data_IF_468924576478
#
_entry.id   IF_468924576478
#
_cell.length_a   1.000
_cell.length_b   1.000
_cell.length_c   1.000
_cell.angle_alpha   90.00
_cell.angle_beta   90.00
_cell.angle_gamma   90.00
#
_symmetry.space_group_name_H-M   'P 1'
#
loop_
_entity.id
_entity.type
_entity.pdbx_description
1 polymer ?
#
# COMPACT_ATOMS: atom_id res chain seq x y z
N UNK A 1 20.11 27.76 -6.18
CA UNK A 1 19.01 27.66 -6.99
C UNK A 1 19.23 26.83 -8.38
N UNK A 2 20.32 27.18 -9.02
CA UNK A 2 20.18 26.00 -10.36
C UNK A 2 19.89 24.55 -10.50
N UNK A 3 20.60 24.06 -9.09
CA UNK A 3 19.53 22.69 -9.12
C UNK A 3 18.57 22.54 -8.33
N UNK A 4 17.99 23.16 -7.97
CA UNK A 4 16.97 22.91 -7.66
C UNK A 4 15.84 23.31 -8.50
N UNK A 5 16.54 23.84 -9.78
CA UNK A 5 15.52 24.02 -10.92
C UNK A 5 15.49 22.15 -11.48
N UNK A 6 17.07 21.66 -11.74
CA UNK A 6 17.39 20.73 -12.15
C UNK A 6 16.51 19.21 -11.93
N UNK A 7 16.22 19.52 -10.03
CA UNK A 7 15.08 18.77 -9.85
C UNK A 7 14.19 18.52 -9.95
N UNK A 8 13.07 20.16 -10.21
CA UNK A 8 12.02 20.38 -11.07
C UNK A 8 11.91 19.86 -11.98
N UNK A 9 13.08 19.97 -13.26
CA UNK A 9 12.94 19.96 -14.13
C UNK A 9 12.42 17.80 -14.19
N UNK A 10 13.11 17.28 -13.61
CA UNK A 10 13.76 15.76 -13.51
C UNK A 10 11.81 15.28 -13.14
N UNK A 11 11.31 16.10 -11.97
CA UNK A 11 9.72 15.27 -11.22
C UNK A 11 8.67 15.98 -12.24
N UNK A 12 8.82 16.91 -12.89
CA UNK A 12 8.02 17.69 -14.54
C UNK A 12 8.37 15.93 -15.72
N UNK A 13 9.53 15.90 -15.58
CA UNK A 13 9.52 14.33 -17.00
C UNK A 13 8.85 13.59 -16.39
N UNK A 14 9.43 12.80 -15.09
CA UNK A 14 8.52 12.27 -14.44
C UNK A 14 7.45 11.94 -14.45
N UNK A 15 6.49 12.90 -14.42
CA UNK A 15 4.98 13.50 -14.22
C UNK A 15 4.44 13.35 -15.73
N UNK A 16 5.34 13.94 -16.60
CA UNK A 16 5.06 14.13 -18.24
C UNK A 16 4.85 12.17 -19.03
N UNK A 17 6.34 11.22 -18.22
CA UNK A 17 6.31 10.25 -18.85
C UNK A 17 4.65 9.44 -18.20
N UNK A 18 4.71 9.51 -16.62
CA UNK A 18 3.87 8.74 -16.22
C UNK A 18 2.00 9.11 -16.84
N UNK A 19 1.76 10.34 -17.24
CA UNK A 19 0.87 11.14 -18.34
C UNK A 19 0.43 10.25 -19.75
N UNK A 20 1.96 9.98 -20.12
CA UNK A 20 1.77 8.96 -21.25
C UNK A 20 1.75 7.49 -20.77
N UNK A 21 0.96 7.06 -19.48
CA UNK A 21 1.03 5.57 -19.09
C UNK A 21 2.22 4.50 -19.50
N UNK A 22 3.31 5.72 -19.56
CA UNK A 22 4.38 4.25 -19.75
C UNK A 22 4.62 3.88 -18.19
N UNK A 23 5.43 2.51 -18.24
CA UNK A 23 5.53 1.54 -17.08
C UNK A 23 6.60 2.14 -15.85
N UNK A 24 6.03 2.39 -15.32
CA UNK A 24 6.55 3.24 -14.07
C UNK A 24 7.95 2.59 -13.75
N UNK A 25 8.52 1.26 -13.84
CA UNK A 25 9.89 0.84 -13.35
C UNK A 25 10.53 1.60 -14.27
N UNK A 26 10.53 1.95 -15.61
CA UNK A 26 10.91 2.25 -17.01
C UNK A 26 11.14 3.80 -16.52
N UNK A 27 9.98 4.52 -15.91
CA UNK A 27 9.82 6.17 -15.66
C UNK A 27 10.89 6.07 -14.82
N UNK A 28 10.84 5.52 -13.40
CA UNK A 28 11.83 5.72 -12.35
C UNK A 28 13.07 5.27 -13.20
N UNK A 29 13.54 4.53 -13.59
CA UNK A 29 14.98 3.90 -14.41
C UNK A 29 15.30 5.21 -15.43
N UNK A 30 14.58 5.77 -16.28
CA UNK A 30 14.46 6.89 -17.08
C UNK A 30 15.07 8.61 -16.18
N UNK A 31 14.46 8.30 -15.40
CA UNK A 31 14.77 9.26 -14.42
C UNK A 31 15.60 10.04 -13.93
N UNK A 32 16.99 8.01 -13.26
CA UNK A 32 17.88 7.93 -13.02
C UNK A 32 18.75 8.28 -13.67
N UNK A 33 18.53 8.07 -14.45
CA UNK A 33 19.39 8.55 -15.98
C UNK A 33 19.57 10.09 -16.04
N UNK A 34 18.04 10.65 -16.22
CA UNK A 34 18.14 11.88 -16.17
C UNK A 34 19.13 12.86 -15.27
N UNK A 35 18.68 12.07 -14.09
CA UNK A 35 18.58 12.84 -12.87
C UNK A 35 20.70 12.77 -12.91
N UNK A 36 21.53 11.54 -13.23
CA UNK A 36 22.92 11.51 -13.42
C UNK A 36 23.21 12.13 -14.26
N UNK A 37 22.78 12.26 -15.45
CA UNK A 37 23.04 13.52 -16.80
C UNK A 37 22.79 15.02 -16.28
N UNK A 38 22.09 15.08 -15.48
CA UNK A 38 21.74 16.84 -15.29
C UNK A 38 22.55 17.13 -14.26
N UNK A 39 22.86 16.11 -13.53
CA UNK A 39 23.91 16.26 -12.20
C UNK A 39 25.54 16.11 -12.09
N UNK A 40 25.88 15.84 -14.12
CA UNK A 40 26.46 15.72 -14.75
C UNK A 40 27.58 14.36 -13.92
N UNK A 41 27.00 13.23 -13.57
CA UNK A 41 28.02 12.24 -13.41
C UNK A 41 28.63 11.50 -14.23
N UNK A 42 29.52 11.35 -14.41
CA UNK A 42 30.37 11.02 -15.51
C UNK A 42 29.67 9.66 -15.85
N UNK A 43 29.62 9.00 -17.16
CA UNK A 43 28.85 7.82 -17.61
C UNK A 43 29.50 6.38 -16.79
N UNK A 44 31.00 6.42 -16.57
CA UNK A 44 31.59 5.07 -15.92
C UNK A 44 30.66 5.45 -14.24
N UNK A 45 30.65 6.60 -13.41
CA UNK A 45 30.19 6.54 -12.13
C UNK A 45 28.83 6.18 -12.44
N UNK A 46 27.86 6.89 -13.07
CA UNK A 46 26.81 6.44 -13.48
C UNK A 46 26.20 4.47 -13.31
N UNK A 47 27.10 4.34 -14.36
CA UNK A 47 27.15 2.87 -14.42
C UNK A 47 27.29 1.96 -13.61
N UNK A 48 28.45 2.64 -12.94
CA UNK A 48 29.17 1.66 -11.97
C UNK A 48 27.99 1.77 -10.17
N UNK A 49 27.01 3.08 -10.44
CA UNK A 49 26.21 3.34 -9.00
C UNK A 49 24.66 2.74 -9.55
N UNK A 50 24.88 2.67 -10.95
CA UNK A 50 23.30 1.63 -11.50
C UNK A 50 24.09 0.47 -10.40
N UNK A 51 25.14 -0.34 -11.13
CA UNK A 51 25.19 -1.92 -10.51
C UNK A 51 25.07 -2.02 -8.98
N UNK A 52 25.94 -1.05 -8.64
CA UNK A 52 25.87 -0.95 -7.15
C UNK A 52 24.62 -1.20 -6.36
N UNK A 53 23.87 -0.64 -6.62
CA UNK A 53 22.05 -0.20 -6.66
C UNK A 53 21.46 -1.66 -6.95
N UNK A 54 21.75 -2.34 -8.18
CA UNK A 54 21.16 -3.69 -7.99
C UNK A 54 21.71 -4.64 -7.70
N UNK A 55 22.85 -4.69 -7.12
CA UNK A 55 23.53 -6.15 -6.50
C UNK A 55 23.34 -5.42 -5.15
N UNK A 56 23.26 -4.53 -4.76
CA UNK A 56 23.22 -4.49 -3.13
C UNK A 56 22.30 -4.92 -2.69
N UNK A 57 22.63 -5.51 -1.37
CA UNK A 57 21.78 -6.80 -0.45
C UNK A 57 20.77 -6.07 0.29
N UNK A 58 21.09 -4.84 0.08
CA UNK A 58 19.24 -4.18 0.33
C UNK A 58 18.14 -3.99 -0.65
N UNK A 59 18.59 -4.31 -2.35
CA UNK A 59 18.18 -4.12 -3.28
C UNK A 59 17.62 -5.63 -2.97
N UNK A 60 18.56 -6.89 -3.13
CA UNK A 60 18.40 -8.19 -3.54
C UNK A 60 17.30 -8.49 -2.39
N UNK A 61 17.06 -8.27 -1.19
CA UNK A 61 16.58 -8.30 0.72
C UNK A 61 15.35 -7.83 0.20
N UNK A 62 15.13 -6.26 -0.31
CA UNK A 62 13.48 -6.02 -0.77
C UNK A 62 13.01 -6.96 -2.04
N UNK A 63 13.52 -7.09 -2.73
CA UNK A 63 13.15 -8.11 -3.83
C UNK A 63 12.76 -9.49 -3.72
N UNK A 64 13.69 -9.88 -2.43
CA UNK A 64 12.99 -11.27 -1.60
C UNK A 64 12.15 -10.69 -1.10
N UNK A 65 11.70 -10.29 -0.16
CA UNK A 65 10.84 -9.90 1.08
C UNK A 65 9.47 -9.69 -0.26
N UNK A 66 10.09 -9.12 -1.04
CA UNK A 66 8.32 -8.59 -2.24
C UNK A 66 7.97 -10.35 -2.88
N UNK A 67 8.54 -10.56 -3.03
CA UNK A 67 8.76 -12.14 -3.73
C UNK A 67 7.95 -13.21 -2.36
N UNK A 68 8.26 -13.04 -1.59
CA UNK A 68 7.57 -13.74 -0.57
C UNK A 68 6.33 -13.31 -0.29
N UNK A 69 6.14 -11.75 0.07
CA UNK A 69 4.66 -11.59 -0.20
C UNK A 69 3.83 -11.90 -1.04
N UNK A 70 3.94 -11.82 -2.07
CA UNK A 70 3.17 -12.24 -3.73
C UNK A 70 3.25 -13.32 -3.37
N UNK A 71 4.17 -14.09 -3.07
CA UNK A 71 4.16 -15.62 -3.04
C UNK A 71 2.88 -16.09 -2.05
N UNK A 72 2.74 -15.81 -0.76
CA UNK A 72 2.05 -16.30 0.04
C UNK A 72 0.84 -15.81 -0.43
N UNK A 73 0.49 -14.52 -0.72
CA UNK A 73 -0.89 -14.32 -1.31
C UNK A 73 -1.57 -15.28 -2.25
N UNK A 74 -0.83 -15.39 -3.28
CA UNK A 74 -1.05 -16.44 -4.14
C UNK A 74 -1.32 -18.06 -3.59
N UNK A 75 -0.41 -18.63 -2.38
CA UNK A 75 -0.55 -19.71 -2.15
C UNK A 75 -1.79 -19.64 -1.43
N UNK A 76 -2.18 -18.89 -0.75
CA UNK A 76 -3.53 -18.70 0.40
C UNK A 76 -4.85 -18.53 -0.97
N UNK A 77 -4.33 -18.01 -1.77
CA UNK A 77 -5.34 -17.84 -3.17
C UNK A 77 -5.61 -19.33 -3.61
N UNK A 78 -4.96 -20.12 -4.36
CA UNK A 78 -4.70 -21.04 -4.67
C UNK A 78 -5.20 -21.95 -4.00
N UNK A 79 -4.97 -22.31 -2.78
CA UNK A 79 -5.45 -23.23 -1.74
C UNK A 79 -6.88 -22.96 -1.15
N UNK A 80 -7.85 -21.97 -1.88
CA UNK A 80 -9.37 -21.62 -1.06
C UNK A 80 -9.45 -20.81 0.46
N UNK A 81 -8.15 -20.44 0.68
CA UNK A 81 -8.11 -19.96 1.88
C UNK A 81 -9.01 -18.53 2.23
N UNK A 82 -9.10 -17.45 1.23
CA UNK A 82 -9.91 -16.80 0.73
C UNK A 82 -11.63 -16.55 0.89
N UNK A 83 -12.01 -18.16 0.36
CA UNK A 83 -12.97 -18.66 0.22
C UNK A 83 -13.43 -19.12 1.49
N UNK A 84 -12.78 -19.64 2.25
CA UNK A 84 -13.31 -20.33 3.35
C UNK A 84 -13.31 -19.16 4.54
N UNK A 85 -12.61 -18.19 4.42
CA UNK A 85 -12.40 -17.21 5.40
C UNK A 85 -13.79 -16.41 5.33
N UNK A 86 -14.01 -15.81 3.83
CA UNK A 86 -15.39 -15.08 3.56
C UNK A 86 -16.57 -15.74 3.93
N UNK A 87 -16.68 -17.77 4.38
CA UNK A 87 -18.15 -18.06 4.56
C UNK A 87 -17.85 -18.28 5.79
N UNK A 88 -16.81 -17.76 6.80
CA UNK A 88 -16.41 -17.98 8.60
C UNK A 88 -17.09 -16.90 8.21
N UNK A 89 -16.78 -15.96 7.71
CA UNK A 89 -17.22 -14.87 8.23
C UNK A 89 -18.64 -14.44 7.97
N UNK A 90 -19.33 -14.70 7.16
CA UNK A 90 -20.42 -14.56 6.86
C UNK A 90 -21.27 -15.58 8.17
N UNK A 91 -20.69 -16.27 8.43
CA UNK A 91 -21.74 -17.23 9.88
C UNK A 91 -20.98 -16.80 10.99
N UNK A 92 -19.72 -16.18 11.93
CA UNK A 92 -20.00 -15.49 12.55
C UNK A 92 -20.05 -14.08 13.19
N UNK A 93 -20.44 -13.48 11.77
CA UNK A 93 -21.25 -11.94 11.81
C UNK A 93 -22.25 -11.82 12.63
N UNK A 94 -22.77 -11.32 13.95
CA UNK A 94 -23.70 -11.39 14.68
C UNK A 94 -24.95 -9.70 14.25
N UNK A 95 -23.94 -9.29 14.11
CA UNK A 95 -24.00 -7.48 13.19
C UNK A 95 -24.61 -8.13 11.58
N UNK A 96 -25.74 -8.29 11.13
CA UNK A 96 -25.58 -8.36 9.03
C UNK A 96 -25.49 -7.13 8.99
N UNK A 97 -25.23 -6.07 9.27
CA UNK A 97 -24.54 -4.70 8.84
C UNK A 97 -23.12 -5.21 8.15
N UNK A 98 -22.59 -5.68 9.13
CA UNK A 98 -20.97 -5.71 9.42
C UNK A 98 -20.41 -6.85 7.76
N UNK A 99 -21.35 -7.51 7.29
CA UNK A 99 -21.11 -8.73 5.91
C UNK A 99 -20.71 -7.92 4.72
N UNK A 100 -21.33 -6.86 4.93
CA UNK A 100 -21.32 -5.53 4.04
C UNK A 100 -19.48 -4.96 3.78
N UNK A 101 -18.75 -4.98 5.29
CA UNK A 101 -17.81 -4.49 5.49
C UNK A 101 -16.30 -5.31 5.66
N UNK A 102 -16.97 -6.14 6.72
CA UNK A 102 -15.84 -7.27 7.27
C UNK A 102 -14.99 -8.44 6.30
N UNK A 103 -15.73 -9.09 5.00
CA UNK A 103 -15.40 -9.46 4.13
C UNK A 103 -14.24 -8.98 3.17
N UNK A 104 -14.44 -7.40 3.02
CA UNK A 104 -13.72 -6.71 2.58
C UNK A 104 -12.58 -6.65 3.00
N UNK A 105 -12.61 -6.22 4.30
CA UNK A 105 -11.30 -5.68 5.44
C UNK A 105 -10.48 -7.20 5.38
N UNK A 106 -11.23 -8.00 5.85
CA UNK A 106 -10.20 -9.26 5.85
C UNK A 106 -9.62 -9.72 4.51
N UNK A 107 -9.96 -9.31 3.25
CA UNK A 107 -9.33 -9.77 2.07
C UNK A 107 -8.24 -8.34 2.04
N UNK A 108 -8.48 -7.74 2.29
CA UNK A 108 -7.33 -6.09 2.76
C UNK A 108 -6.33 -6.47 3.23
N UNK A 109 -6.01 -7.52 4.38
CA UNK A 109 -4.56 -8.11 4.59
C UNK A 109 -3.73 -8.41 3.73
N UNK A 110 -4.26 -9.04 2.01
CA UNK A 110 -3.46 -9.21 1.65
C UNK A 110 -3.38 -8.80 0.47
N UNK A 111 -2.13 -8.25 0.51
CA UNK A 111 -1.37 -7.14 -0.45
C UNK A 111 -1.35 -7.95 -2.23
N UNK A 112 -2.72 -7.94 -2.60
CA UNK A 112 -3.00 -8.66 -4.10
C UNK A 112 -3.43 -7.52 -5.01
N UNK A 113 -3.31 -8.39 -6.01
CA UNK A 113 -3.92 -7.41 -7.81
C UNK A 113 -5.57 -7.80 -8.00
N UNK A 114 -6.47 -6.67 -7.70
CA UNK A 114 -7.91 -7.00 -8.17
C UNK A 114 -8.39 -7.47 -6.38
N UNK A 115 -7.93 -8.01 -5.76
CA UNK A 115 -8.36 -8.14 -4.51
C UNK A 115 -9.92 -7.44 -4.00
N UNK A 116 -10.66 -7.05 -4.60
CA UNK A 116 -11.48 -5.95 -4.68
C UNK A 116 -12.47 -6.88 -5.01
N UNK A 117 -12.40 -7.25 -6.04
CA UNK A 117 -13.11 -8.27 -7.10
C UNK A 117 -13.43 -9.82 -6.18
N UNK A 118 -12.79 -10.23 -5.41
CA UNK A 118 -12.87 -11.18 -4.85
C UNK A 118 -14.16 -11.30 -3.13
N UNK A 119 -14.50 -9.99 -2.75
CA UNK A 119 -15.21 -9.91 -1.65
C UNK A 119 -16.68 -9.03 -2.28
N UNK A 120 -15.89 -8.47 -3.80
CA UNK A 120 -17.71 -7.94 -4.24
C UNK A 120 -18.58 -8.75 -4.51
N UNK A 121 -18.62 -10.33 -5.11
CA UNK A 121 -19.74 -10.92 -4.74
C UNK A 121 -20.23 -11.58 -3.43
N UNK A 122 -19.62 -11.29 -1.83
CA UNK A 122 -20.21 -11.24 -0.73
C UNK A 122 -21.08 -9.65 -0.90
N UNK A 123 -20.40 -8.64 -0.83
CA UNK A 123 -20.79 -7.39 -0.88
C UNK A 123 -21.79 -7.03 -1.93
N UNK A 124 -21.65 -7.76 -2.94
CA UNK A 124 -23.28 -7.63 -4.24
C UNK A 124 -24.69 -8.98 -3.34
N UNK A 125 -24.28 -10.16 -2.54
CA UNK A 125 -25.13 -10.95 -2.01
C UNK A 125 -26.02 -9.64 -1.09
N UNK A 126 -24.60 -9.45 -0.16
CA UNK A 126 -25.49 -9.01 1.07
C UNK A 126 -26.04 -7.78 0.29
N UNK A 127 -25.52 -6.75 -0.17
CA UNK A 127 -26.29 -5.61 -0.83
C UNK A 127 -27.79 -5.78 -1.20
N UNK A 128 -27.94 -6.59 -1.78
CA UNK A 128 -29.31 -6.52 -1.95
C UNK A 128 -30.49 -6.88 -1.05
N UNK A 129 -30.37 -7.27 0.16
CA UNK A 129 -31.38 -7.73 1.33
C UNK A 129 -31.55 -6.07 1.55
N UNK A 130 -30.83 -4.89 1.47
CA UNK A 130 -30.73 -3.58 1.68
C UNK A 130 -30.76 -3.20 0.55
N UNK A 131 -31.65 -3.42 -0.82
CA UNK A 131 -31.75 -2.75 -1.91
C UNK A 131 -30.71 -1.29 -2.00
N UNK A 132 -29.31 -1.58 -1.92
CA UNK A 132 -28.35 -1.13 -1.89
C UNK A 132 -27.73 -0.78 -3.63
N UNK A 133 -27.53 1.09 -3.75
CA UNK A 133 -27.37 1.19 -4.84
C UNK A 133 -25.95 1.01 -5.52
N UNK A 134 -25.47 0.40 -6.74
CA UNK A 134 -24.45 0.29 -7.16
C UNK A 134 -23.29 1.30 -6.58
N UNK A 135 -23.28 2.11 -6.48
CA UNK A 135 -22.55 3.23 -5.79
C UNK A 135 -22.17 2.90 -4.08
N UNK A 136 -23.27 2.51 -3.62
CA UNK A 136 -23.05 2.36 -1.97
C UNK A 136 -22.17 0.94 -1.58
N UNK A 137 -22.81 0.04 -2.48
CA UNK A 137 -21.52 -1.30 -2.78
C UNK A 137 -20.66 -1.31 -3.01
N UNK A 138 -19.84 -0.48 -4.34
CA UNK A 138 -18.86 0.21 -4.38
C UNK A 138 -18.28 0.71 -3.46
N UNK A 139 -19.04 1.77 -3.01
CA UNK A 139 -17.93 2.52 -1.39
C UNK A 139 -17.27 1.24 -0.81
N UNK A 140 -19.28 0.54 -0.15
CA UNK A 140 -17.91 -0.16 0.87
C UNK A 140 -17.15 -1.43 0.87
N UNK A 141 -17.42 -1.84 -0.61
CA UNK A 141 -15.70 -3.01 -0.97
C UNK A 141 -14.40 -1.84 -0.97
N UNK A 142 -14.88 -0.88 -2.09
CA UNK A 142 -13.34 -0.21 -1.92
C UNK A 142 -12.86 0.28 -0.94
N UNK A 143 -13.60 0.77 -0.04
CA UNK A 143 -13.27 1.57 1.39
C UNK A 143 -12.69 0.51 2.30
N UNK A 144 -13.63 -0.57 3.04
CA UNK A 144 -13.02 -1.85 3.65
C UNK A 144 -11.46 -2.50 3.08
N UNK A 145 -11.46 -2.33 1.86
CA UNK A 145 -10.61 -3.15 1.71
C UNK A 145 -9.35 -2.36 1.47
N UNK A 146 -8.90 -0.73 1.84
CA UNK A 146 -8.07 0.15 1.50
C UNK A 146 -7.69 0.16 3.07
N UNK A 147 -8.59 -0.09 4.10
CA UNK A 147 -8.07 0.43 5.59
C UNK A 147 -6.82 0.06 6.06
N UNK A 148 -6.02 -1.11 5.74
CA UNK A 148 -5.06 -1.91 5.61
C UNK A 148 -4.27 -0.91 5.76
N UNK A 149 -4.00 -0.55 4.38
CA UNK A 149 -2.83 0.20 3.20
C UNK A 149 -2.31 1.18 4.09
N UNK A 150 -2.59 1.90 5.20
CA UNK A 150 -1.89 2.71 6.42
C UNK A 150 -0.62 1.82 7.16
N UNK A 151 -1.07 0.80 7.51
CA UNK A 151 -0.19 0.17 8.74
C UNK A 151 -0.02 -1.27 8.41
N UNK A 152 -0.60 -1.91 7.63
CA UNK A 152 -0.21 -3.27 7.15
C UNK A 152 1.37 -3.34 6.72
N UNK A 153 2.15 -4.24 7.21
CA UNK A 153 3.59 -4.10 7.11
C UNK A 153 3.91 -5.39 5.70
N UNK A 154 2.62 -6.10 5.62
CA UNK A 154 3.05 -6.90 4.12
C UNK A 154 2.61 -5.97 3.30
N UNK A 155 2.47 -4.87 2.97
CA UNK A 155 2.47 -3.89 1.94
C UNK A 155 3.55 -3.17 1.20
N UNK A 156 3.58 -3.40 0.28
CA UNK A 156 4.59 -3.27 -0.47
C UNK A 156 5.03 -1.93 -0.48
N UNK A 157 4.24 -1.07 -0.49
CA UNK A 157 4.13 0.13 0.08
C UNK A 157 5.12 0.78 1.42
N UNK A 158 4.71 -0.10 2.12
CA UNK A 158 5.08 0.12 3.59
C UNK A 158 6.66 -0.60 3.36
N UNK A 159 7.04 -1.56 3.24
CA UNK A 159 8.21 -1.91 2.96
C UNK A 159 9.06 -1.05 2.05
N UNK A 160 8.83 -0.51 1.01
CA UNK A 160 9.38 0.00 0.20
C UNK A 160 9.91 1.79 1.20
N UNK A 161 9.23 2.32 1.83
CA UNK A 161 9.14 3.31 2.84
C UNK A 161 10.32 2.61 4.02
N UNK A 162 9.97 1.72 4.08
CA UNK A 162 11.08 1.00 5.32
C UNK A 162 12.43 1.22 4.50
N UNK A 163 12.52 0.55 3.35
CA UNK A 163 14.21 0.48 2.46
C UNK A 163 14.51 1.71 2.28
N UNK A 164 13.91 2.69 1.72
CA UNK A 164 14.05 4.21 1.43
C UNK A 164 14.31 4.87 3.02
N UNK A 165 13.90 4.81 3.64
CA UNK A 165 14.23 6.00 4.26
C UNK A 165 15.59 4.94 5.67
N UNK A 166 15.25 3.76 5.51
CA UNK A 166 16.17 2.76 6.62
C UNK A 166 15.80 2.86 7.58
N UNK A 167 14.55 2.51 7.88
CA UNK A 167 13.88 2.81 9.42
C UNK A 167 13.17 1.17 10.06
N UNK A 168 13.22 0.53 10.62
CA UNK A 168 12.30 -0.64 11.35
C UNK A 168 10.87 -0.13 10.65
N UNK A 169 10.18 -1.20 9.06
CA UNK A 169 9.06 -1.29 8.90
C UNK A 169 8.35 -1.20 10.45
N UNK A 170 8.18 -1.36 11.43
CA UNK A 170 7.70 -1.32 12.79
C UNK A 170 7.17 0.05 13.14
N UNK A 171 8.02 0.74 12.97
CA UNK A 171 7.91 2.21 13.55
C UNK A 171 7.04 3.20 12.24
N UNK A 172 7.12 2.53 11.36
CA UNK A 172 6.21 3.39 10.24
C UNK A 172 4.74 2.86 10.67
N UNK A 173 4.76 1.24 10.69
CA UNK A 173 3.20 0.84 11.00
C UNK A 173 2.33 1.47 12.41
N UNK A 174 3.56 1.78 13.40
CA UNK A 174 2.99 2.41 14.38
C UNK A 174 2.52 3.66 14.39
N UNK A 175 3.09 4.41 13.39
CA UNK A 175 2.91 6.18 13.44
C UNK A 175 1.53 5.79 12.24
N UNK A 176 1.49 4.97 11.58
CA UNK A 176 0.01 4.76 10.56
C UNK A 176 -1.29 4.23 11.19
N UNK A 177 -1.19 3.61 12.19
CA UNK A 177 -1.99 2.59 12.96
C UNK A 177 -3.03 3.36 13.01
N UNK A 178 -3.15 4.52 14.16
CA UNK A 178 -4.30 5.43 14.13
C UNK A 178 -4.98 5.70 12.87
N UNK A 179 -4.44 5.81 11.55
CA UNK A 179 -5.11 6.39 10.67
C UNK A 179 -5.86 4.88 9.76
N UNK A 180 -5.68 3.82 10.35
CA UNK A 180 -6.16 1.82 10.09
C UNK A 180 -7.41 2.53 10.96
N UNK A 181 -7.31 2.82 12.11
CA UNK A 181 -8.41 3.23 13.35
C UNK A 181 -9.51 4.07 12.75
N UNK A 182 -9.06 4.98 12.09
CA UNK A 182 -9.81 6.26 11.83
C UNK A 182 -10.71 5.76 10.46
N UNK A 183 -9.64 5.27 9.44
CA UNK A 183 -10.69 5.00 8.83
C UNK A 183 -11.70 3.58 8.43
N UNK A 184 -11.22 2.64 9.66
CA UNK A 184 -12.28 1.92 10.43
C UNK A 184 -13.39 2.21 11.10
N UNK A 185 -13.59 3.74 11.71
CA UNK A 185 -14.35 3.88 12.18
C UNK A 185 -14.80 4.87 11.24
N UNK A 186 -14.83 5.71 10.50
CA UNK A 186 -15.84 6.56 9.50
C UNK A 186 -16.52 5.52 8.57
N UNK A 187 -15.56 4.22 8.27
CA UNK A 187 -16.34 3.69 7.53
C UNK A 187 -17.60 2.70 7.86
N UNK A 188 -17.81 2.65 9.49
CA UNK A 188 -18.61 2.15 9.96
C UNK A 188 -19.38 2.77 10.93
N UNK A 189 -19.19 4.18 10.76
CA UNK A 189 -19.97 5.34 11.40
C UNK A 189 -21.19 5.85 9.73
N UNK A 190 -20.41 5.61 8.73
CA UNK A 190 -21.18 5.61 7.34
C UNK A 190 -22.14 4.22 7.29
N UNK A 191 -21.98 3.29 7.37
CA UNK A 191 -22.21 2.03 6.96
C UNK A 191 -23.53 2.21 8.00
N UNK A 192 -23.13 2.39 9.51
CA UNK A 192 -24.62 2.21 10.64
C UNK A 192 -25.70 3.23 10.37
N UNK A 193 -25.01 4.62 9.91
CA UNK A 193 -25.62 5.80 9.33
C UNK A 193 -26.42 5.10 7.96
N UNK A 194 -26.42 4.90 6.88
CA UNK A 194 -27.32 4.73 6.05
C UNK A 194 -27.37 3.42 5.74
N UNK A 195 -27.03 2.45 6.59
CA UNK A 195 -27.76 0.80 6.07
C UNK A 195 -28.59 0.43 7.35
N UNK A 196 -30.30 0.27 7.92
CA UNK A 196 -31.03 -0.17 8.47
C UNK A 196 -30.70 -1.48 9.06
N UNK A 197 -30.52 -1.28 10.26
CA UNK A 197 -30.55 -2.72 10.85
C UNK A 197 -31.81 -3.99 10.54
N UNK A 198 -31.18 -4.80 10.16
CA UNK A 198 -32.07 -6.06 9.72
C UNK A 198 -32.55 -6.76 11.22
N UNK A 199 -33.44 -7.76 11.30
CA UNK A 199 -33.12 -8.72 12.32
C UNK A 199 -32.41 -9.84 11.65
N UNK A 200 -31.34 -10.83 12.66
CA UNK A 200 -30.38 -11.26 12.51
C UNK A 200 -31.41 -12.80 12.52
N UNK A 201 -30.92 -14.01 11.00
CA UNK A 201 -31.86 -15.51 11.03
C UNK A 201 -30.81 -16.10 11.78
N UNK A 202 -29.59 -15.80 12.61
CA UNK A 202 -28.58 -17.01 12.92
C UNK A 202 -28.91 -17.40 14.20
N UNK A 203 -28.66 -18.20 14.04
CA UNK A 203 -29.06 -19.83 15.20
C UNK A 203 -27.32 -19.78 15.45
N UNK A 204 -26.88 -19.01 16.60
CA UNK A 204 -25.47 -18.69 17.21
C UNK A 204 -25.00 -20.75 17.33
N UNK A 205 -25.39 -21.26 16.58
CA UNK A 205 -24.24 -23.12 16.06
C UNK A 205 -23.46 -23.19 15.77
N UNK A 206 -22.00 -23.47 16.08
CA UNK A 206 -20.59 -23.36 15.40
C UNK A 206 -20.37 -22.31 15.72
N UNK A 207 -20.56 -20.92 16.36
CA UNK A 207 -19.16 -19.82 16.47
C UNK A 207 -17.92 -20.31 16.97
N UNK A 208 -17.76 -21.54 17.73
CA UNK A 208 -16.02 -21.47 17.50
C UNK A 208 -15.32 -22.39 17.23
N UNK A 209 -16.54 -23.33 15.77
CA UNK A 209 -15.88 -23.81 14.85
C UNK A 209 -15.38 -22.98 14.04
N UNK A 210 -16.44 -21.94 13.54
CA UNK A 210 -16.23 -20.82 12.02
C UNK A 210 -15.12 -19.85 12.88
N UNK A 211 -14.70 -19.87 13.93
CA UNK A 211 -14.12 -19.07 14.91
C UNK A 211 -12.67 -19.74 14.64
N UNK A 212 -12.62 -20.83 14.60
CA UNK A 212 -11.38 -22.30 14.59
C UNK A 212 -10.73 -22.07 13.07
N UNK A 213 -11.70 -22.39 12.37
CA UNK A 213 -11.70 -22.13 10.39
C UNK A 213 -11.58 -21.23 10.44
N UNK A 214 -11.81 -19.67 10.31
CA UNK A 214 -11.51 -18.38 9.98
C UNK A 214 -9.33 -18.21 10.43
N UNK A 215 -9.29 -18.65 12.06
CA UNK A 215 -7.94 -18.66 12.38
C UNK A 215 -7.17 -19.58 11.62
N UNK A 216 -7.62 -20.78 11.21
CA UNK A 216 -6.99 -21.80 10.42
C UNK A 216 -6.68 -21.20 9.15
N UNK A 217 -7.87 -20.36 8.25
CA UNK A 217 -7.56 -19.90 7.20
C UNK A 217 -6.33 -18.52 6.76
N UNK A 218 -6.17 -17.83 7.94
CA UNK A 218 -5.83 -16.64 8.02
C UNK A 218 -4.01 -17.18 8.46
N UNK A 219 -4.12 -17.97 9.67
CA UNK A 219 -2.44 -18.36 10.22
C UNK A 219 -0.99 -18.10 9.50
N UNK A 220 -1.19 -18.14 8.35
CA UNK A 220 0.20 -18.32 7.88
C UNK A 220 0.41 -16.79 7.83
N UNK A 221 -0.96 -15.73 7.92
CA UNK A 221 -0.16 -14.20 7.89
C UNK A 221 -0.02 -13.92 9.42
N UNK A 222 -0.45 -14.40 10.31
CA UNK A 222 -0.58 -14.04 11.59
C UNK A 222 1.01 -14.69 12.21
N UNK A 223 1.31 -15.87 11.74
CA UNK A 223 2.69 -16.82 12.02
C UNK A 223 3.77 -15.16 11.02
N UNK A 224 3.63 -15.05 10.15
CA UNK A 224 4.74 -13.89 9.64
C UNK A 224 4.68 -12.57 10.32
N UNK A 225 3.42 -12.22 10.69
CA UNK A 225 3.48 -11.43 11.76
C UNK A 225 3.73 -10.99 13.20
N UNK A 226 3.53 -12.65 13.76
CA UNK A 226 4.10 -13.29 15.12
C UNK A 226 5.70 -13.23 15.33
N UNK A 227 6.42 -13.72 14.06
CA UNK A 227 7.90 -13.81 14.18
C UNK A 227 8.04 -12.07 13.62
N UNK A 228 7.59 -11.86 13.15
CA UNK A 228 8.19 -10.10 12.88
C UNK A 228 8.07 -9.31 14.18
N UNK A 229 7.09 -9.42 14.56
CA UNK A 229 7.15 -8.54 16.35
C UNK A 229 7.17 -9.19 17.28
N UNK A 230 6.77 -10.35 17.67
CA UNK A 230 7.31 -11.00 18.96
C UNK A 230 8.75 -10.86 19.11
N UNK A 231 9.02 -12.10 17.87
CA UNK A 231 10.40 -12.66 18.31
C UNK A 231 11.01 -11.92 17.13
N UNK A 232 10.77 -10.61 16.61
CA UNK A 232 12.24 -9.34 16.12
C UNK A 232 13.02 -9.96 15.17
N UNK A 233 12.40 -10.95 14.54
CA UNK A 233 13.26 -11.69 13.18
C UNK A 233 13.47 -10.87 12.02
N UNK A 234 14.33 -11.33 11.42
CA UNK A 234 14.21 -10.35 10.33
C UNK A 234 12.60 -10.15 9.02
N UNK A 235 11.87 -9.40 8.79
CA UNK A 235 11.38 -9.47 7.70
C UNK A 235 11.56 -11.08 6.50
N UNK A 236 12.35 -10.92 5.90
CA UNK A 236 12.81 -11.77 4.61
C UNK A 236 12.69 -13.09 5.09
N UNK A 237 13.66 -13.38 6.84
CA UNK A 237 13.54 -15.09 7.35
C UNK A 237 11.95 -15.07 7.70
N UNK A 238 11.59 -14.16 8.71
CA UNK A 238 9.80 -14.45 8.95
C UNK A 238 8.77 -15.10 7.86
N UNK A 239 9.15 -14.17 6.53
CA UNK A 239 8.49 -14.85 5.22
C UNK A 239 8.68 -15.75 4.96
N UNK A 240 10.32 -16.33 4.69
CA UNK A 240 11.02 -17.44 4.13
C UNK A 240 10.03 -18.80 4.90
N UNK A 241 10.49 -18.43 6.47
CA UNK A 241 10.06 -19.57 7.40
C UNK A 241 8.66 -19.78 6.98
N UNK A 242 7.46 -18.79 7.29
CA UNK A 242 6.29 -19.06 6.74
C UNK A 242 5.35 -19.55 5.58
N UNK A 243 6.40 -19.49 4.38
CA UNK A 243 6.64 -20.16 3.51
C UNK A 243 6.55 -21.25 3.19
N UNK A 244 7.82 -21.97 3.85
CA UNK A 244 7.96 -23.23 4.04
C UNK A 244 7.00 -24.05 4.70
N UNK A 245 6.80 -23.36 5.99
CA UNK A 245 5.88 -23.94 6.93
C UNK A 245 4.71 -24.52 6.43
N UNK A 246 4.31 -23.16 5.51
CA UNK A 246 2.89 -23.33 4.60
C UNK A 246 2.41 -24.46 3.45
N UNK A 247 4.07 -24.47 2.76
CA UNK A 247 4.01 -25.62 1.67
C UNK A 247 4.00 -26.97 2.52
N UNK A 248 4.80 -27.38 3.38
CA UNK A 248 4.73 -28.64 4.29
C UNK A 248 3.35 -28.47 4.82
N UNK A 249 2.58 -27.69 4.96
CA UNK A 249 1.35 -27.61 5.92
C UNK A 249 0.30 -28.34 4.70
N UNK A 250 0.51 -27.57 3.90
CA UNK A 250 -0.68 -28.23 2.54
C UNK A 250 -0.10 -29.14 1.54
N UNK A 251 1.07 -29.92 1.96
CA UNK A 251 1.40 -31.00 1.42
C UNK A 251 1.99 -30.69 -0.01
N UNK A 252 2.40 -29.73 -0.06
CA UNK A 252 2.70 -28.90 -1.89
C UNK A 252 3.26 -30.23 -2.39
N UNK A 253 3.02 -30.49 -3.25
CA UNK A 253 4.44 -31.10 -4.72
C UNK A 253 5.17 -30.47 -5.07
N UNK A 254 6.31 -30.86 -6.13
CA UNK A 254 6.74 -30.09 -7.02
C UNK A 254 6.48 -29.14 -7.59
N UNK A 255 5.35 -29.66 -8.60
CA UNK A 255 4.54 -28.74 -9.74
C UNK A 255 3.97 -27.85 -8.86
N UNK A 256 3.13 -28.06 -7.91
CA UNK A 256 2.58 -27.07 -7.27
C UNK A 256 3.32 -25.89 -7.10
N UNK A 257 4.42 -25.92 -6.22
CA UNK A 257 5.06 -24.73 -5.20
C UNK A 257 6.03 -24.41 -7.04
N UNK A 258 6.31 -24.90 -7.81
CA UNK A 258 6.53 -24.53 -9.48
C UNK A 258 5.14 -23.70 -9.51
N UNK A 259 4.33 -23.97 -10.13
CA UNK A 259 2.73 -23.02 -10.18
C UNK A 259 2.10 -21.56 -9.48
N UNK A 260 3.07 -21.92 -8.28
CA UNK A 260 2.44 -20.71 -7.09
C UNK A 260 3.70 -19.90 -7.64
N UNK A 261 4.95 -20.55 -7.77
CA UNK A 261 6.53 -19.59 -7.88
C UNK A 261 5.54 -18.59 -8.99
N UNK A 262 5.59 -19.51 -10.25
CA UNK A 262 5.25 -18.85 -11.73
C UNK A 262 4.28 -17.74 -11.63
N UNK A 263 3.15 -18.34 -10.73
CA UNK A 263 2.06 -17.81 -10.42
C UNK A 263 2.26 -15.75 -9.44
N UNK A 264 3.22 -15.67 -8.56
CA UNK A 264 3.19 -14.90 -7.93
C UNK A 264 4.42 -14.18 -8.25
N UNK A 265 5.51 -14.41 -9.16
CA UNK A 265 6.66 -13.61 -10.06
C UNK A 265 5.89 -12.45 -10.51
N UNK A 266 5.98 -11.36 -10.17
CA UNK A 266 5.45 -10.17 -11.28
C UNK A 266 6.37 -9.43 -11.60
N UNK A 267 7.10 -9.57 -12.96
CA UNK A 267 8.52 -8.94 -13.49
C UNK A 267 8.40 -7.48 -13.43
N UNK A 268 7.53 -7.31 -13.53
CA UNK A 268 6.72 -5.13 -13.53
C UNK A 268 6.92 -5.00 -12.24
N UNK A 269 6.36 -5.91 -11.14
CA UNK A 269 6.84 -5.13 -9.93
C UNK A 269 8.31 -5.13 -9.67
N UNK A 270 9.36 -6.46 -9.63
CA UNK A 270 10.49 -6.38 -9.36
C UNK A 270 11.25 -5.43 -10.22
N UNK A 271 11.22 -5.15 -11.59
CA UNK A 271 11.86 -3.79 -12.26
C UNK A 271 11.64 -2.62 -11.43
N UNK A 272 10.32 -2.44 -10.83
CA UNK A 272 9.87 -1.21 -10.43
C UNK A 272 10.77 -1.18 -9.26
N UNK A 273 10.68 -2.12 -8.44
CA UNK A 273 11.48 -1.60 -6.88
C UNK A 273 12.90 -1.96 -7.21
N UNK A 274 13.63 -2.34 -8.23
CA UNK A 274 14.92 -2.33 -8.69
C UNK A 274 15.05 -1.05 -9.28
N UNK A 275 14.57 -0.17 -9.62
CA UNK A 275 14.11 1.00 -10.60
C UNK A 275 13.96 2.34 -9.33
N UNK A 276 13.18 2.00 -8.55
CA UNK A 276 12.98 3.23 -7.63
C UNK A 276 14.82 2.75 -6.55
N UNK A 277 15.37 1.89 -6.46
CA UNK A 277 16.76 1.52 -5.73
C UNK A 277 17.99 2.37 -6.44
N UNK A 278 17.21 2.12 -7.62
CA UNK A 278 18.49 2.99 -8.62
C UNK A 278 18.25 4.10 -8.31
N UNK A 279 17.24 4.40 -8.93
CA UNK A 279 16.52 6.26 -8.24
C UNK A 279 17.35 6.85 -7.44
N UNK A 280 16.90 6.00 -5.99
CA UNK A 280 17.27 6.43 -4.86
C UNK A 280 19.15 6.80 -4.41
N UNK A 281 19.87 5.73 -5.06
CA UNK A 281 20.92 5.77 -5.30
C UNK A 281 21.76 6.81 -6.08
N UNK A 282 20.92 7.36 -7.25
CA UNK A 282 21.84 8.01 -7.75
C UNK A 282 20.91 9.64 -7.51
N UNK A 283 20.44 9.99 -6.78
CA UNK A 283 19.97 11.16 -6.12
C UNK A 283 20.84 11.30 -5.05
N UNK A 284 21.27 10.48 -4.33
CA UNK A 284 21.98 10.60 -3.42
C UNK A 284 23.30 10.83 -3.51
N UNK A 285 24.12 10.34 -4.79
CA UNK A 285 25.41 9.93 -5.21
C UNK A 285 25.96 11.18 -5.97
N UNK A 286 24.66 11.89 -6.83
CA UNK A 286 24.48 13.02 -7.39
C UNK A 286 24.93 14.23 -6.62
N UNK A 287 24.12 14.68 -5.92
CA UNK A 287 24.21 15.71 -4.48
C UNK A 287 23.10 16.44 -4.74
N UNK A 288 22.13 15.59 -5.89
CA UNK A 288 20.61 16.55 -6.15
C UNK A 288 19.83 16.66 -4.55
N UNK A 289 20.19 15.74 -3.81
CA UNK A 289 19.89 16.19 -2.03
C UNK A 289 19.98 17.32 -1.32
N UNK A 290 21.24 17.29 -1.44
CA UNK A 290 21.96 18.49 -0.48
C UNK A 290 20.95 20.18 -1.27
N UNK A 291 20.84 20.02 -2.55
CA UNK A 291 20.10 20.89 -3.32
C UNK A 291 18.33 21.19 -2.83
N UNK A 292 18.22 20.47 -2.24
CA UNK A 292 16.82 20.22 -1.41
C UNK A 292 16.74 20.70 -0.05
N UNK A 293 17.92 20.31 1.04
CA UNK A 293 18.29 20.93 2.13
C UNK A 293 18.30 22.48 1.92
N UNK A 294 19.15 23.24 0.89
CA UNK A 294 19.16 24.53 0.61
C UNK A 294 18.08 25.33 0.30
N UNK A 295 17.30 24.55 -0.50
CA UNK A 295 16.40 25.13 -0.77
C UNK A 295 15.16 25.63 0.25
N UNK A 296 14.93 24.69 1.14
CA UNK A 296 14.07 24.40 2.17
C UNK A 296 13.98 24.61 3.33
N UNK A 297 13.68 25.56 4.31
CA UNK A 297 13.85 24.74 5.74
C UNK A 297 13.31 23.48 5.65
N UNK A 298 13.51 22.68 6.47
CA UNK A 298 12.64 21.12 6.78
C UNK A 298 11.03 21.90 7.56
N UNK A 299 11.23 22.67 8.01
CA UNK A 299 9.83 22.99 9.31
C UNK A 299 9.27 24.32 8.13
N UNK A 300 9.71 24.64 7.31
CA UNK A 300 8.84 25.42 6.64
C UNK A 300 7.65 25.69 6.12
N UNK A 301 6.36 26.37 5.77
CA UNK A 301 5.51 26.22 4.69
C UNK A 301 5.56 25.50 3.70
N UNK A 302 6.11 26.01 3.14
CA UNK A 302 6.91 25.46 1.62
C UNK A 302 7.60 24.01 1.53
N UNK A 303 7.88 23.60 2.85
CA UNK A 303 8.20 21.76 2.90
C UNK A 303 7.13 21.07 3.50
N UNK A 304 5.99 21.54 3.93
CA UNK A 304 4.76 21.47 4.06
C UNK A 304 4.12 20.75 3.20
N UNK A 305 4.03 21.94 2.22
CA UNK A 305 3.52 21.69 0.82
C UNK A 305 4.01 20.75 -0.28
N UNK A 306 5.40 20.41 -0.30
CA UNK A 306 5.97 18.99 -0.90
C UNK A 306 5.36 18.04 -0.43
N UNK A 307 5.56 18.19 1.13
CA UNK A 307 5.30 16.79 1.50
C UNK A 307 3.64 16.47 1.54
N UNK A 308 2.82 17.01 0.84
CA UNK A 308 1.59 17.33 0.35
C UNK A 308 1.55 17.15 -0.75
N UNK A 309 2.02 18.19 -2.18
CA UNK A 309 1.66 17.83 -3.34
C UNK A 309 2.05 16.91 -4.04
N UNK A 310 3.36 16.65 -3.40
CA UNK A 310 4.27 15.26 -4.12
C UNK A 310 3.75 14.10 -4.04
N UNK A 311 3.89 13.71 -2.95
CA UNK A 311 3.07 12.16 -2.83
C UNK A 311 1.47 12.18 -3.50
N UNK A 312 0.86 13.39 -2.84
CA UNK A 312 -0.74 13.35 -3.34
C UNK A 312 -0.60 13.48 -4.88
N UNK A 313 -0.18 13.87 -5.82
CA UNK A 313 -0.73 14.12 -7.11
C UNK A 313 0.09 12.73 -8.16
N UNK A 314 0.95 12.22 -6.86
CA UNK A 314 1.77 10.90 -7.40
C UNK A 314 1.07 10.16 -7.46
N UNK A 315 0.55 9.96 -6.21
CA UNK A 315 -1.07 9.21 -5.77
C UNK A 315 -2.11 8.87 -6.54
N UNK A 316 -2.53 10.18 -7.24
CA UNK A 316 -3.57 10.56 -7.76
C UNK A 316 -3.21 10.31 -9.23
N UNK A 317 -2.52 10.56 -10.10
CA UNK A 317 -2.18 10.25 -11.55
C UNK A 317 -1.80 8.68 -11.55
N UNK A 318 -1.15 8.18 -11.02
CA UNK A 318 -0.37 6.58 -11.08
C UNK A 318 -1.83 5.89 -10.53
N UNK A 319 -2.51 5.96 -9.32
CA UNK A 319 -3.28 5.12 -8.94
C UNK A 319 -2.62 4.19 -8.35
N UNK A 320 -1.04 3.81 -7.46
CA UNK A 320 -0.51 2.68 -7.62
C UNK A 320 0.34 2.92 -6.15
N UNK A 321 -0.16 2.56 -5.22
CA UNK A 321 0.88 2.91 -3.71
C UNK A 321 2.05 2.76 -4.25
N UNK A 322 2.70 1.87 -4.51
CA UNK A 322 4.52 1.83 -4.37
C UNK A 322 4.94 2.32 -5.45
N UNK A 323 4.22 2.91 -6.00
CA UNK A 323 4.71 4.20 -7.36
C UNK A 323 4.69 5.38 -6.41
N UNK A 324 3.98 5.80 -5.33
CA UNK A 324 3.96 7.56 -5.11
C UNK A 324 5.05 7.18 -3.83
N UNK A 325 4.93 6.06 -3.20
CA UNK A 325 6.20 6.10 -2.29
C UNK A 325 7.69 5.76 -2.78
N UNK A 326 7.44 4.77 -4.08
CA UNK A 326 9.01 4.95 -4.85
C UNK A 326 9.48 5.93 -5.30
N UNK A 327 8.54 7.27 -5.88
CA UNK A 327 9.10 8.33 -6.54
C UNK A 327 9.41 9.21 -5.58
N UNK A 328 8.01 9.27 -4.83
CA UNK A 328 8.23 10.68 -3.87
C UNK A 328 9.39 10.70 -2.52
N UNK A 329 9.55 9.57 -1.64
CA UNK A 329 10.45 9.44 -1.01
C UNK A 329 11.51 9.60 -0.64
N UNK A 330 12.33 9.22 -2.25
CA UNK A 330 13.90 9.08 -2.10
C UNK A 330 13.89 10.74 -2.49
N UNK A 331 12.47 11.62 -3.24
CA UNK A 331 13.05 13.28 -3.30
C UNK A 331 12.64 13.85 -1.91
N UNK A 332 11.85 13.59 -1.30
CA UNK A 332 11.50 14.06 0.16
C UNK A 332 12.50 13.69 1.12
N UNK A 333 13.43 12.25 1.15
CA UNK A 333 14.44 12.50 1.89
C UNK A 333 14.82 13.24 2.72
N UNK A 334 15.69 14.43 1.90
CA UNK A 334 16.37 15.80 2.78
C UNK A 334 15.41 16.23 3.55
N UNK A 335 13.72 16.24 3.70
CA UNK A 335 13.19 17.21 4.44
C UNK A 335 12.30 15.91 5.65
N UNK A 336 12.31 14.65 5.20
CA UNK A 336 12.41 13.54 6.61
C UNK A 336 13.83 14.01 7.49
N UNK A 337 14.81 14.10 7.28
CA UNK A 337 16.32 14.05 7.58
C UNK A 337 16.99 12.46 7.36
N UNK A 338 17.70 12.84 6.91
CA UNK A 338 17.90 11.43 6.35
C UNK A 338 18.86 10.45 7.40
N UNK A 339 19.03 11.19 8.31
CA UNK A 339 20.34 9.83 9.00
C UNK A 339 19.13 9.92 10.28
N UNK A 340 18.31 10.57 10.92
CA UNK A 340 16.87 9.89 11.76
C UNK A 340 15.78 10.53 11.32
N UNK A 341 14.57 10.10 10.11
CA UNK A 341 13.95 10.42 9.64
C UNK A 341 12.67 10.83 10.88
N UNK A 342 12.08 12.26 10.91
CA UNK A 342 10.84 12.78 11.44
C UNK A 342 9.94 11.90 11.05
N UNK A 343 9.59 11.24 11.90
CA UNK A 343 8.34 10.19 11.32
C UNK A 343 6.57 11.34 11.69
N UNK A 344 6.60 12.16 11.78
CA UNK A 344 5.11 12.60 11.84
C UNK A 344 5.60 13.59 10.33
N UNK A 345 6.51 14.00 9.42
CA UNK A 345 7.16 14.13 8.43
C UNK A 345 7.01 12.95 7.31
N UNK A 346 7.13 12.08 7.89
CA UNK A 346 7.08 10.27 6.80
C UNK A 346 5.70 10.37 7.11
N UNK A 347 5.06 10.28 7.99
CA UNK A 347 3.26 9.77 8.21
C UNK A 347 2.45 11.07 7.76
N UNK A 348 2.71 12.41 7.26
CA UNK A 348 1.97 13.09 6.44
C UNK A 348 1.81 12.83 5.16
N UNK A 349 3.56 13.00 4.63
CA UNK A 349 3.40 12.48 3.32
C UNK A 349 3.06 11.22 2.77
N UNK A 350 3.19 9.86 3.72
CA UNK A 350 2.52 9.04 3.72
C UNK A 350 1.20 9.20 2.80
N UNK A 351 0.29 9.22 4.42
CA UNK A 351 -1.44 9.87 4.36
C UNK A 351 -1.73 10.82 2.78
N UNK A 352 -0.97 11.62 2.73
CA UNK A 352 -0.81 12.56 1.48
C UNK A 352 -1.54 11.81 0.13
N UNK A 353 -0.13 10.89 0.29
CA UNK A 353 0.02 10.01 -1.25
C UNK A 353 -0.83 8.84 -1.50
N UNK A 354 -1.64 8.36 -0.35
CA UNK A 354 -2.73 7.38 -0.04
C UNK A 354 -4.14 8.18 -0.18
N UNK A 355 -4.52 9.31 0.45
CA UNK A 355 -5.09 10.23 -0.12
C UNK A 355 -6.07 10.58 -1.70
N UNK A 356 -4.11 10.78 -2.45
CA UNK A 356 -3.94 10.64 -3.55
C UNK A 356 -4.51 9.49 -4.50
N UNK A 357 -4.37 8.68 -3.90
CA UNK A 357 -4.83 6.71 -4.63
C UNK A 357 -6.24 6.92 -4.62
N UNK A 358 -6.68 6.91 -2.69
CA UNK A 358 -8.21 6.77 -2.85
C UNK A 358 -9.05 7.62 -3.15
N UNK A 359 -8.85 8.65 -3.96
CA UNK A 359 -9.75 9.35 -4.66
C UNK A 359 -9.30 9.23 -6.16
N UNK A 360 -8.12 8.15 -6.61
CA UNK A 360 -7.76 8.39 -7.99
C UNK A 360 -8.59 7.52 -9.05
N UNK A 361 -9.15 7.79 -10.08
CA UNK A 361 -9.96 7.03 -11.05
C UNK A 361 -9.09 6.13 -11.79
N UNK A 362 -7.80 6.36 -12.12
CA UNK A 362 -6.73 5.39 -12.11
C UNK A 362 -6.38 4.09 -11.38
N UNK A 363 -6.97 4.23 -9.76
CA UNK A 363 -6.50 3.15 -8.92
C UNK A 363 -7.36 1.70 -9.68
N UNK A 364 -6.84 0.85 -9.83
CA UNK A 364 -6.98 -0.38 -10.10
C UNK A 364 -8.21 -1.28 -9.30
N UNK A 365 -7.93 -1.00 -7.94
CA UNK A 365 -9.54 -1.49 -6.97
C UNK A 365 -10.51 -0.77 -7.40
N UNK A 366 -10.32 0.64 -7.60
CA UNK A 366 -11.71 1.60 -8.25
C UNK A 366 -12.60 0.69 -9.37
N UNK A 367 -11.56 1.12 -10.19
CA UNK A 367 -11.92 0.68 -11.50
C UNK A 367 -12.65 -0.70 -11.71
N UNK A 368 -11.63 -1.81 -11.07
CA UNK A 368 -12.64 -2.99 -11.09
C UNK A 368 -13.67 -2.92 -10.77
N UNK A 369 -14.18 -2.24 -9.15
CA UNK A 369 -14.82 -2.38 -8.30
C UNK A 369 -16.11 -1.41 -8.87
N UNK A 370 -16.24 -0.36 -9.68
CA UNK A 370 -16.97 0.36 -10.53
C UNK A 370 -17.47 -0.45 -12.12
N UNK A 371 -16.51 -1.43 -12.54
CA UNK A 371 -17.04 -2.06 -13.30
C UNK A 371 -18.19 -3.56 -12.82
N UNK A 372 -17.80 -4.00 -11.66
CA UNK A 372 -18.09 -4.92 -11.36
C UNK A 372 -19.81 -4.83 -10.40
N UNK A 373 -19.92 -3.61 -10.23
CA UNK A 373 -21.06 -3.64 -9.43
C UNK A 373 -21.82 -1.90 -10.68
N UNK A 374 -21.47 -1.49 -11.62
CA UNK A 374 -22.04 -1.08 -13.07
C UNK A 374 -22.12 0.41 -12.32
N UNK A 375 -21.39 0.60 -11.14
CA UNK A 375 -21.30 2.41 -10.65
C UNK A 375 -21.00 3.37 -11.11
N UNK A 376 -21.61 4.47 -11.19
CA UNK A 376 -21.08 5.45 -11.47
C UNK A 376 -19.97 5.96 -10.72
N UNK A 377 -19.45 7.18 -11.07
CA UNK A 377 -18.00 7.18 -10.59
C UNK A 377 -18.60 8.36 -9.67
N UNK A 378 -19.06 9.72 -10.09
CA UNK A 378 -19.35 10.73 -9.69
C UNK A 378 -20.31 10.05 -8.25
N UNK A 379 -20.96 9.70 -8.52
CA UNK A 379 -21.97 8.86 -6.98
C UNK A 379 -20.66 7.88 -6.16
N UNK A 380 -19.85 7.58 -6.14
CA UNK A 380 -19.26 6.85 -5.41
C UNK A 380 -18.25 7.48 -4.93
N UNK A 381 -17.48 9.08 -5.65
CA UNK A 381 -16.83 9.97 -4.90
C UNK A 381 -17.90 10.97 -4.09
N UNK A 382 -19.30 11.13 -4.31
CA UNK A 382 -19.96 12.11 -3.61
C UNK A 382 -20.04 11.06 -1.94
N UNK A 383 -19.54 9.81 -1.87
CA UNK A 383 -19.48 9.26 -0.81
C UNK A 383 -18.33 8.80 0.15
N UNK A 384 -17.30 8.86 -1.16
CA UNK A 384 -15.85 8.66 -0.94
C UNK A 384 -14.97 9.78 -0.39
N UNK A 385 -15.20 10.75 -1.11
CA UNK A 385 -14.56 11.83 -0.80
C UNK A 385 -14.50 12.41 0.45
N UNK A 386 -15.63 12.83 1.30
CA UNK A 386 -15.72 13.31 2.61
C UNK A 386 -14.93 12.36 3.28
N UNK A 387 -14.95 11.01 3.75
CA UNK A 387 -14.24 10.14 4.89
C UNK A 387 -12.42 10.56 4.26
N UNK A 388 -12.28 10.47 3.21
CA UNK A 388 -11.26 10.67 2.64
C UNK A 388 -10.39 12.33 2.97
N UNK A 389 -10.91 12.85 2.83
CA UNK A 389 -10.58 14.32 3.41
C UNK A 389 -10.32 14.66 4.94
N UNK A 390 -11.05 13.67 5.37
CA UNK A 390 -11.29 13.80 7.04
C UNK A 390 -9.65 12.75 7.67
N UNK A 391 -9.42 12.11 7.47
CA UNK A 391 -8.36 11.53 7.53
C UNK A 391 -6.97 12.15 6.66
N UNK A 392 -7.21 13.07 5.69
CA UNK A 392 -5.95 13.87 5.44
C UNK A 392 -6.21 14.75 6.36
N UNK A 393 -7.17 15.55 6.53
CA UNK A 393 -7.56 17.03 7.63
C UNK A 393 -6.60 16.14 8.89
N UNK A 394 -7.16 15.18 9.65
CA UNK A 394 -6.52 14.50 10.81
C UNK A 394 -5.15 14.34 10.26
N UNK A 395 -4.45 13.94 9.86
CA UNK A 395 -3.70 13.69 9.66
C UNK A 395 -2.34 15.18 9.41
N UNK A 396 -2.91 15.95 8.95
CA UNK A 396 -2.49 17.69 8.77
C UNK A 396 -3.11 18.21 10.27
N UNK A 397 -3.74 17.93 11.26
CA UNK A 397 -3.74 18.45 12.20
C UNK A 397 -2.63 17.73 13.21
N UNK A 398 -2.32 16.21 13.15
CA UNK A 398 -0.94 15.85 13.98
C UNK A 398 0.19 16.89 13.39
N UNK A 399 0.10 16.94 12.35
CA UNK A 399 1.36 17.89 11.95
C UNK A 399 1.48 19.06 12.42
N UNK A 400 0.41 19.86 12.76
CA UNK A 400 0.28 21.31 13.38
C UNK A 400 0.74 20.60 14.98
N UNK A 401 -0.20 19.82 15.44
CA UNK A 401 0.35 19.97 16.72
C UNK A 401 1.61 19.74 17.33
N UNK A 402 2.00 18.52 16.31
CA UNK A 402 3.04 18.17 17.34
C UNK A 402 4.36 19.13 16.32
N UNK A 403 3.84 19.96 15.70
CA UNK A 403 5.13 21.22 15.81
C UNK A 403 5.09 22.84 16.69
N UNK A 404 3.89 22.38 17.12
CA UNK A 404 3.76 24.05 18.05
C UNK A 404 4.34 23.41 19.34
N UNK A 405 3.88 22.21 20.05
CA UNK A 405 4.89 21.49 21.13
C UNK A 405 6.72 21.69 20.90
#
# INVERSE_FOLDING_TARGET
MADFFKIILVVLVLLFLIKKKLDLGFVLFLGALLTGVIFSLGFPALARNILEALTSAETLGLIGIVLLVLYLGTLLQLKGNFKRMVDCLKNLIPEPRLILALPSAFIGFLPMIGGALMSAPVVEEAGQRWNLSPAWKTFLNYWFRHIWEYCWPLYVNLILASAILQIPIKRIAFFQFPFTILAAALGLIILFKHVPRLASDKNGRGFLDNLFQLLFSIWPLLLAIFLIFIFKFSMLFSLAVTALLTQIFFRMNFQERLRVIWKSVSLKTLFLIASVMVFKRILEVSGALNSLTSAFHPQGASAYLLLFAVPFFLGLLTGVNHAYVGISFPILLPIFGPENPDMVLVMFAYVSGFFGILISPAHLCLALTLEYFKADLREVYRILILPSVVIFLAAFLVLLFMRIL
#
